data_IF_680817529676
#
_entry.id   IF_680817529676
#
_cell.length_a   1.000
_cell.length_b   1.000
_cell.length_c   1.000
_cell.angle_alpha   90.00
_cell.angle_beta   90.00
_cell.angle_gamma   90.00
#
_symmetry.space_group_name_H-M   'P 1'
#
loop_
_entity.id
_entity.type
_entity.pdbx_description
1 polymer ?
#
# COMPACT_ATOMS: atom_id res chain seq x y z
N UNK A 1 5.77 -15.27 -39.00
CA UNK A 1 4.70 -14.73 -38.24
C UNK A 1 4.88 -15.23 -36.65
N UNK A 2 5.98 -15.89 -36.25
CA UNK A 2 5.98 -15.90 -34.35
C UNK A 2 6.13 -14.92 -33.61
N UNK A 3 6.85 -14.21 -34.35
CA UNK A 3 7.43 -12.98 -33.25
C UNK A 3 6.40 -11.96 -32.91
N UNK A 4 5.07 -11.91 -33.72
CA UNK A 4 4.35 -10.91 -33.75
C UNK A 4 3.34 -11.52 -32.08
N UNK A 5 3.17 -12.59 -31.87
CA UNK A 5 2.16 -13.20 -30.60
C UNK A 5 3.03 -12.67 -28.97
N UNK A 6 4.49 -13.56 -29.86
CA UNK A 6 5.60 -13.32 -28.59
C UNK A 6 5.48 -11.79 -27.90
N UNK A 7 5.75 -10.50 -28.74
CA UNK A 7 5.77 -9.49 -28.37
C UNK A 7 4.72 -8.95 -27.94
N UNK A 8 3.17 -8.96 -28.84
CA UNK A 8 2.46 -8.59 -27.79
C UNK A 8 1.85 -8.83 -26.33
N UNK A 9 2.18 -10.44 -26.16
CA UNK A 9 2.23 -11.02 -25.04
C UNK A 9 2.77 -10.09 -24.12
N UNK A 10 4.12 -10.45 -24.21
CA UNK A 10 5.38 -9.44 -23.24
C UNK A 10 4.77 -8.04 -23.17
N UNK A 11 4.60 -7.75 -24.04
CA UNK A 11 3.86 -5.84 -23.80
C UNK A 11 2.73 -5.87 -22.60
N UNK A 12 1.85 -6.96 -22.94
CA UNK A 12 0.69 -7.37 -22.13
C UNK A 12 1.43 -7.20 -20.74
N UNK A 13 1.80 -8.40 -20.51
CA UNK A 13 2.31 -8.59 -19.37
C UNK A 13 3.32 -7.38 -18.48
N UNK A 14 4.04 -6.41 -19.25
CA UNK A 14 4.61 -5.27 -18.51
C UNK A 14 3.58 -4.25 -17.77
N UNK A 15 2.21 -4.05 -18.96
CA UNK A 15 0.89 -3.58 -19.06
C UNK A 15 0.73 -3.72 -17.42
N UNK A 16 0.09 -4.86 -17.38
CA UNK A 16 -0.29 -5.78 -16.35
C UNK A 16 0.23 -5.10 -14.78
N UNK A 17 1.69 -5.65 -15.08
CA UNK A 17 2.36 -5.20 -13.98
C UNK A 17 2.76 -4.10 -12.90
N UNK A 18 2.76 -2.92 -14.54
CA UNK A 18 2.90 -1.50 -14.14
C UNK A 18 1.47 -0.76 -14.10
N UNK A 19 0.51 -1.18 -14.00
CA UNK A 19 -0.89 -1.17 -13.41
C UNK A 19 -1.16 -1.51 -11.95
N UNK A 20 -0.67 -2.58 -11.87
CA UNK A 20 -0.62 -3.01 -10.34
C UNK A 20 0.30 -2.48 -9.32
N UNK A 21 1.35 -1.80 -9.71
CA UNK A 21 1.98 -1.22 -9.00
C UNK A 21 1.77 0.23 -8.74
N UNK A 22 0.81 1.16 -10.02
CA UNK A 22 0.18 2.03 -9.85
C UNK A 22 -0.77 1.98 -9.20
N UNK A 23 -1.86 1.02 -9.18
CA UNK A 23 -2.71 0.78 -8.30
C UNK A 23 -2.27 0.61 -6.62
N UNK A 24 -1.20 -0.04 -6.45
CA UNK A 24 -0.54 0.01 -5.30
C UNK A 24 0.22 1.16 -4.90
N UNK A 25 0.76 2.22 -5.35
CA UNK A 25 0.77 3.24 -5.35
C UNK A 25 -0.02 4.25 -4.40
N UNK A 26 -1.47 4.67 -5.25
CA UNK A 26 -2.45 4.95 -5.26
C UNK A 26 -3.03 4.59 -3.58
N UNK A 27 -2.82 3.20 -3.59
CA UNK A 27 -3.41 3.05 -1.83
C UNK A 27 -2.51 3.45 -0.73
N UNK A 28 -1.28 3.06 -1.41
CA UNK A 28 0.00 3.91 0.06
C UNK A 28 -0.58 5.28 0.12
N UNK A 29 -1.16 6.31 -1.08
CA UNK A 29 -1.37 7.39 -0.53
C UNK A 29 -2.73 7.55 0.02
N UNK A 30 -3.80 6.95 -0.70
CA UNK A 30 -4.58 7.08 0.46
C UNK A 30 -4.73 6.46 1.57
N UNK A 31 -3.72 5.58 2.22
CA UNK A 31 -3.66 5.01 3.37
C UNK A 31 -3.22 6.41 4.17
N UNK A 32 -2.23 7.15 3.54
CA UNK A 32 -1.38 8.23 4.38
C UNK A 32 -2.87 9.31 4.82
N UNK A 33 -3.49 9.76 3.87
CA UNK A 33 -4.20 10.94 3.88
C UNK A 33 -5.73 10.26 4.96
N UNK A 34 -6.06 9.28 4.95
CA UNK A 34 -7.28 8.47 6.10
C UNK A 34 -6.42 8.21 6.98
N UNK A 35 -5.02 8.21 7.43
CA UNK A 35 -3.98 8.29 9.00
C UNK A 35 -4.52 9.62 9.11
N UNK A 36 -3.80 10.53 8.11
CA UNK A 36 -4.58 12.07 8.59
C UNK A 36 -5.57 12.55 8.75
N UNK A 37 -6.56 11.95 8.15
CA UNK A 37 -8.10 12.72 8.30
C UNK A 37 -8.48 11.86 9.87
N UNK A 38 -8.11 10.52 10.15
CA UNK A 38 -8.15 9.63 11.54
C UNK A 38 -7.57 10.83 12.48
N UNK A 39 -6.22 11.01 12.25
CA UNK A 39 -5.53 11.50 13.04
C UNK A 39 -6.13 13.05 13.70
N UNK A 40 -7.04 13.85 12.68
CA UNK A 40 -7.58 15.20 12.77
C UNK A 40 -9.15 14.42 13.81
N UNK A 41 -9.23 13.55 13.48
CA UNK A 41 -10.64 13.10 14.19
C UNK A 41 -10.44 13.30 15.71
N UNK A 42 -9.63 12.92 16.32
CA UNK A 42 -8.85 11.98 17.99
C UNK A 42 -8.93 13.44 18.55
N UNK A 43 -8.60 14.60 18.26
CA UNK A 43 -8.11 15.59 18.91
C UNK A 43 -9.41 16.19 19.60
N UNK A 44 -9.19 16.35 20.72
CA UNK A 44 -10.25 17.50 21.54
C UNK A 44 -10.02 18.57 22.05
N UNK A 45 -8.40 19.03 21.92
CA UNK A 45 -8.01 20.62 21.66
C UNK A 45 -7.33 20.62 20.08
N UNK A 46 -6.79 22.22 19.85
CA UNK A 46 -6.18 22.44 18.61
C UNK A 46 -4.33 21.45 18.53
N UNK A 47 -3.99 21.62 19.66
CA UNK A 47 -2.94 20.69 19.39
C UNK A 47 -2.70 19.71 19.10
N UNK A 48 -3.90 19.07 19.95
CA UNK A 48 -3.69 17.39 20.12
C UNK A 48 -4.48 16.67 18.64
N UNK A 49 -4.80 17.95 18.12
CA UNK A 49 -6.04 17.70 16.65
C UNK A 49 -4.60 17.75 15.59
N UNK A 50 -3.48 18.56 15.61
CA UNK A 50 -2.22 18.75 14.55
C UNK A 50 -1.47 18.22 14.41
N UNK A 51 -1.36 17.27 15.47
CA UNK A 51 0.05 16.86 16.14
C UNK A 51 -0.41 15.67 15.62
N UNK A 52 -1.69 14.83 15.60
CA UNK A 52 -2.18 13.78 15.66
C UNK A 52 -2.51 13.49 14.01
N UNK A 53 -2.86 14.71 13.40
CA UNK A 53 -2.87 14.74 11.76
C UNK A 53 -2.14 14.81 10.77
N UNK A 54 -1.17 15.10 11.55
CA UNK A 54 0.04 15.29 10.98
C UNK A 54 1.40 13.86 11.27
N UNK A 55 1.36 13.55 12.77
CA UNK A 55 2.07 12.76 12.98
C UNK A 55 1.85 11.42 12.61
N UNK A 56 0.75 10.94 12.89
CA UNK A 56 0.13 9.61 12.37
C UNK A 56 0.61 9.37 10.83
N UNK A 57 0.32 10.37 9.80
CA UNK A 57 1.08 9.85 8.59
C UNK A 57 2.40 9.88 8.53
N UNK A 58 3.29 11.16 9.41
CA UNK A 58 4.34 11.20 9.41
C UNK A 58 5.19 9.72 10.03
N UNK A 59 4.56 9.46 11.08
CA UNK A 59 5.43 7.78 11.96
C UNK A 59 5.30 6.44 10.49
N UNK A 60 3.95 6.68 9.79
CA UNK A 60 3.39 5.59 8.67
C UNK A 60 4.68 5.80 7.81
N UNK A 61 5.29 7.04 7.42
CA UNK A 61 6.01 7.53 6.38
C UNK A 61 7.52 7.17 6.70
N UNK A 62 7.87 7.10 8.01
CA UNK A 62 8.96 6.72 8.24
C UNK A 62 9.33 5.23 8.56
N UNK A 63 8.60 4.50 9.27
CA UNK A 63 8.52 3.22 8.75
C UNK A 63 8.76 2.77 7.58
N UNK A 64 7.88 3.14 7.08
CA UNK A 64 7.67 2.54 5.35
C UNK A 64 9.03 3.19 5.02
N UNK A 65 9.38 4.54 5.09
CA UNK A 65 10.99 4.60 4.63
C UNK A 65 12.46 3.73 5.23
N UNK A 66 11.86 3.41 6.03
CA UNK A 66 12.88 2.55 6.63
C UNK A 66 13.02 1.28 6.39
N UNK A 67 11.95 0.81 6.04
CA UNK A 67 11.56 -1.03 6.04
C UNK A 67 10.99 -1.48 4.69
N UNK A 68 10.49 -0.69 4.19
CA UNK A 68 9.54 -1.20 2.58
C UNK A 68 9.61 -0.33 1.75
N UNK A 69 10.50 0.83 1.74
CA UNK A 69 11.16 1.91 0.54
C UNK A 69 11.99 0.84 -0.18
N UNK A 70 11.66 1.18 -2.11
CA UNK A 70 12.90 0.42 -2.94
C UNK A 70 14.43 0.78 -2.31
N UNK A 71 14.23 1.88 -2.17
CA UNK A 71 15.73 2.64 -1.44
C UNK A 71 15.57 2.86 0.20
N UNK A 72 15.08 1.81 0.79
CA UNK A 72 14.85 1.56 2.34
C UNK A 72 16.21 1.45 2.80
N UNK A 73 16.78 2.24 4.35
CA UNK A 73 18.00 2.45 4.91
C UNK A 73 18.00 0.86 5.40
N UNK A 74 17.04 -0.03 5.71
CA UNK A 74 17.40 -1.08 6.58
C UNK A 74 16.42 -2.19 5.18
N UNK A 75 17.31 -2.90 4.41
CA UNK A 75 16.55 -4.30 3.96
C UNK A 75 16.57 -5.47 4.13
N UNK A 76 15.32 -5.50 4.88
CA UNK A 76 14.66 -6.68 5.32
C UNK A 76 13.98 -7.50 4.14
N UNK A 77 13.87 -8.76 4.87
CA UNK A 77 13.63 -10.21 3.82
C UNK A 77 12.15 -9.46 3.60
N UNK A 78 11.63 -10.29 2.61
CA UNK A 78 10.03 -9.66 1.78
C UNK A 78 8.78 -10.13 3.10
N UNK A 79 9.21 -10.74 4.47
CA UNK A 79 7.98 -10.65 5.08
C UNK A 79 8.20 -9.74 5.67
N UNK A 80 8.76 -8.97 6.33
CA UNK A 80 8.83 -7.88 6.82
C UNK A 80 8.33 -6.57 6.57
N UNK A 81 8.77 -6.96 4.85
CA UNK A 81 8.43 -5.79 4.01
C UNK A 81 6.96 -5.48 4.21
N UNK A 82 6.21 -6.71 3.92
CA UNK A 82 4.81 -6.83 3.76
C UNK A 82 4.46 -6.63 4.86
N UNK A 83 5.11 -7.07 6.05
CA UNK A 83 4.59 -6.90 7.36
C UNK A 83 4.37 -4.91 7.08
N UNK A 84 5.50 -4.35 7.28
CA UNK A 84 5.26 -3.02 7.48
C UNK A 84 4.36 -2.57 6.64
N UNK A 85 3.71 -2.92 5.40
CA UNK A 85 3.19 -2.43 4.11
C UNK A 85 1.33 -2.79 4.74
N UNK A 86 1.11 -3.71 5.40
CA UNK A 86 -0.01 -4.39 6.02
C UNK A 86 -0.02 -3.49 6.95
N UNK A 87 0.58 -3.11 7.83
CA UNK A 87 0.71 -1.83 8.72
C UNK A 87 -0.12 -0.67 8.47
N UNK A 88 0.49 -0.14 7.71
CA UNK A 88 0.14 1.01 7.17
C UNK A 88 -1.17 0.81 6.01
N UNK A 89 -1.17 -0.12 5.03
CA UNK A 89 -2.27 0.21 4.46
C UNK A 89 -3.54 -0.75 5.58
N UNK A 90 -3.32 -1.20 6.30
CA UNK A 90 -4.30 -1.60 7.62
C UNK A 90 -4.89 -0.53 8.40
N UNK A 91 -3.45 0.52 8.30
CA UNK A 91 -3.82 1.01 9.43
C UNK A 91 -4.72 2.17 8.39
N UNK A 92 -4.60 2.77 7.89
CA UNK A 92 -5.38 3.70 6.38
C UNK A 92 -6.48 2.90 6.62
N UNK A 93 -7.20 1.95 6.35
CA UNK A 93 -8.49 0.97 6.08
C UNK A 93 -9.55 1.23 7.70
N UNK A 94 -8.32 0.79 8.88
CA UNK A 94 -8.75 1.06 10.76
C UNK A 94 -9.23 2.56 10.35
N UNK A 95 -8.30 3.83 10.14
CA UNK A 95 -8.43 4.76 9.91
C UNK A 95 -9.77 5.29 9.62
N UNK A 96 -10.25 5.33 8.24
CA UNK A 96 -11.34 5.44 7.95
C UNK A 96 -12.36 4.57 8.39
N UNK A 97 -12.38 3.52 9.21
CA UNK A 97 -13.82 2.97 9.88
C UNK A 97 -14.22 3.99 11.21
N UNK A 98 -12.62 3.98 11.96
CA UNK A 98 -12.66 5.09 13.16
C UNK A 98 -13.28 6.61 13.07
N UNK A 99 -13.50 7.27 11.28
CA UNK A 99 -14.30 8.14 10.96
C UNK A 99 -15.64 7.67 10.44
N UNK A 100 -15.72 6.88 10.66
CA UNK A 100 -17.35 6.47 10.43
C UNK A 100 -17.86 6.15 9.22
N UNK A 101 -16.62 5.52 8.34
CA UNK A 101 -16.69 5.06 7.21
C UNK A 101 -16.23 3.24 7.02
N UNK A 102 -17.12 2.65 7.58
CA UNK A 102 -16.74 1.08 7.50
C UNK A 102 -16.75 0.71 6.08
N UNK A 103 -17.46 0.94 5.67
CA UNK A 103 -18.21 0.50 4.26
C UNK A 103 -16.64 0.54 3.09
N UNK A 104 -16.06 1.56 3.27
CA UNK A 104 -15.08 2.10 2.79
C UNK A 104 -13.55 1.49 3.42
N UNK A 105 -13.16 1.38 4.48
CA UNK A 105 -12.70 0.77 5.00
C UNK A 105 -12.14 -0.61 4.69
N UNK A 106 -13.59 -1.47 4.60
CA UNK A 106 -13.58 -2.73 4.47
C UNK A 106 -13.50 -2.75 2.41
N UNK A 107 -13.78 -1.93 1.74
CA UNK A 107 -13.38 -2.09 0.23
C UNK A 107 -11.94 -1.79 0.58
N UNK A 108 -11.09 -0.50 0.97
CA UNK A 108 -9.98 -0.44 1.07
C UNK A 108 -9.22 -1.82 1.79
N UNK A 109 -9.36 -2.45 2.48
CA UNK A 109 -8.99 -3.33 2.66
C UNK A 109 -8.98 -4.72 2.10
N UNK A 110 -9.75 -5.09 1.11
CA UNK A 110 -10.02 -5.96 0.68
C UNK A 110 -9.15 -5.12 -0.78
N UNK A 111 -9.17 -4.74 -1.10
CA UNK A 111 -8.53 -4.19 -2.52
C UNK A 111 -6.95 -4.08 -2.33
N UNK A 112 -6.20 -3.76 -1.02
CA UNK A 112 -4.99 -3.59 -0.61
C UNK A 112 -4.62 -5.66 -0.48
N UNK A 113 -5.55 -6.07 -0.19
CA UNK A 113 -5.29 -7.97 -0.05
C UNK A 113 -5.05 -8.51 -1.83
N UNK A 114 -6.26 -7.82 -2.15
CA UNK A 114 -6.07 -8.32 -3.51
C UNK A 114 -4.79 -8.08 -4.50
N UNK A 115 -4.30 -6.63 -4.78
CA UNK A 115 -3.01 -6.06 -4.66
C UNK A 115 -2.15 -6.47 -4.28
N UNK A 116 -2.10 -7.17 -3.34
CA UNK A 116 -0.82 -7.66 -2.24
C UNK A 116 -0.55 -8.98 -2.86
N UNK A 117 -1.78 -9.53 -2.89
CA UNK A 117 -1.70 -11.11 -3.33
C UNK A 117 -1.53 -11.57 -4.92
N UNK A 118 -1.87 -10.73 -5.30
CA UNK A 118 -1.59 -10.70 -6.88
C UNK A 118 -0.13 -10.54 -7.27
N UNK A 119 0.52 -9.51 -6.82
CA UNK A 119 1.71 -9.00 -6.47
C UNK A 119 3.08 -10.31 -5.90
N UNK A 120 2.59 -11.36 -5.25
CA UNK A 120 3.16 -11.92 -4.84
C UNK A 120 3.09 -13.31 -5.49
N UNK A 121 1.88 -13.59 -6.20
CA UNK A 121 1.83 -14.63 -6.70
C UNK A 121 2.71 -14.74 -8.03
N UNK A 122 3.03 -13.36 -8.42
CA UNK A 122 3.90 -13.11 -9.77
C UNK A 122 5.36 -13.44 -9.36
N UNK A 123 5.37 -13.07 -8.17
CA UNK A 123 7.11 -12.81 -7.58
C UNK A 123 7.26 -14.77 -7.38
N UNK A 124 6.75 -15.39 -7.01
CA UNK A 124 6.87 -16.95 -6.65
C UNK A 124 6.78 -17.86 -8.30
N UNK A 125 6.49 -17.53 -9.34
CA UNK A 125 5.94 -18.06 -10.52
C UNK A 125 7.71 -18.51 -10.93
N UNK A 126 7.74 -19.51 -11.02
CA UNK A 126 9.01 -20.40 -11.30
C UNK A 126 8.79 -20.14 -13.11
N UNK A 127 10.24 -19.82 -13.60
CA UNK A 127 9.94 -19.67 -14.91
C UNK A 127 10.37 -21.29 -15.71
N UNK A 128 9.10 -21.52 -16.51
CA UNK A 128 10.10 -22.92 -16.67
C UNK A 128 10.79 -23.00 -17.59
N UNK A 129 11.59 -24.13 -17.76
CA UNK A 129 12.68 -24.48 -18.37
C UNK A 129 12.01 -24.87 -19.70
#
# INVERSE_FOLDING_TARGET
MAGDADGTAVHGDRLWYAANEILAFLLELAALVCLGWWGSAVGHNVVVHVVSAVGTPLLAIVLWALLAAPKAKFRPGPPVVLFVKAIVLGGGAAALYGVGHPIAGLVMAVVVVANTAVAEAFRHSPRRP
#
